data_IF_702145192158
#
_entry.id   IF_702145192158
#
_cell.length_a   1.000
_cell.length_b   1.000
_cell.length_c   1.000
_cell.angle_alpha   90.00
_cell.angle_beta   90.00
_cell.angle_gamma   90.00
#
_symmetry.space_group_name_H-M   'P 1'
#
loop_
_entity.id
_entity.type
_entity.pdbx_description
1 polymer ?
#
# COMPACT_ATOMS: atom_id res chain seq x y z
N UNK A 1 -2.57 -12.50 22.42
CA UNK A 1 -3.32 -11.77 21.46
C UNK A 1 -3.10 -12.31 19.88
N UNK A 2 -3.94 -12.19 18.85
CA UNK A 2 -3.81 -12.25 17.16
C UNK A 2 -3.94 -11.24 17.04
N UNK A 3 -2.92 -10.08 16.33
CA UNK A 3 -2.88 -9.45 15.43
C UNK A 3 -3.43 -9.72 14.17
N UNK A 4 -4.00 -9.19 13.58
CA UNK A 4 -5.18 -9.14 12.53
C UNK A 4 -4.43 -7.83 11.13
N UNK A 5 -3.52 -8.68 10.67
CA UNK A 5 -2.84 -8.14 9.73
C UNK A 5 -3.29 -8.10 8.01
N UNK A 6 -3.44 -7.40 7.24
CA UNK A 6 -3.54 -7.51 6.13
C UNK A 6 -2.43 -6.76 5.05
N UNK A 7 -1.68 -7.50 4.56
CA UNK A 7 -0.63 -6.49 3.41
C UNK A 7 -1.05 -7.05 2.00
N UNK A 8 -0.90 -5.19 1.28
CA UNK A 8 -1.97 -5.56 0.42
C UNK A 8 -0.55 -5.00 -1.05
N UNK A 9 -0.42 -5.87 -1.88
CA UNK A 9 0.46 -5.83 -3.18
C UNK A 9 0.32 -6.80 -4.44
N UNK A 10 1.21 -6.95 -5.30
CA UNK A 10 0.71 -8.30 -5.88
C UNK A 10 2.70 -8.68 -6.08
N UNK A 11 2.24 -9.79 -6.03
CA UNK A 11 3.18 -11.25 -5.74
C UNK A 11 4.56 -10.64 -6.08
N UNK A 12 4.09 -10.24 -7.61
CA UNK A 12 5.86 -10.23 -8.42
C UNK A 12 6.46 -9.39 -8.21
N UNK A 13 6.13 -8.10 -6.90
CA UNK A 13 6.68 -6.71 -6.77
C UNK A 13 7.81 -7.49 -5.97
N UNK A 14 8.91 -6.97 -6.24
CA UNK A 14 10.11 -6.76 -4.97
C UNK A 14 10.28 -6.80 -3.85
N UNK A 15 9.53 -5.46 -3.14
CA UNK A 15 9.41 -5.01 -2.19
C UNK A 15 8.30 -5.75 -1.42
N UNK A 16 7.25 -5.70 -1.85
CA UNK A 16 6.41 -7.11 -1.53
C UNK A 16 7.15 -7.98 -1.15
N UNK A 17 7.91 -8.78 -1.64
CA UNK A 17 8.18 -10.21 -1.49
C UNK A 17 9.08 -10.67 -0.19
N UNK A 18 9.99 -9.02 0.05
CA UNK A 18 10.72 -9.04 1.46
C UNK A 18 10.29 -8.36 1.95
N UNK A 19 8.34 -7.84 2.33
CA UNK A 19 8.08 -7.68 3.14
C UNK A 19 7.30 -8.75 3.81
N UNK A 20 7.61 -9.97 2.72
CA UNK A 20 5.70 -11.29 3.04
C UNK A 20 7.19 -11.91 3.48
N UNK A 21 8.47 -12.34 3.26
CA UNK A 21 9.55 -12.99 4.23
C UNK A 21 9.80 -12.24 5.07
N UNK A 22 9.60 -10.80 5.96
CA UNK A 22 9.57 -10.78 7.00
C UNK A 22 8.85 -10.81 7.48
N UNK A 23 7.27 -11.07 7.69
CA UNK A 23 6.54 -11.33 8.60
C UNK A 23 6.65 -12.44 8.72
N UNK A 24 7.20 -13.80 7.35
CA UNK A 24 7.22 -14.53 7.49
C UNK A 24 8.04 -15.58 8.57
N UNK A 25 9.20 -14.56 8.69
CA UNK A 25 10.31 -14.77 9.16
C UNK A 25 10.27 -14.56 11.00
N UNK A 26 9.39 -13.80 10.96
CA UNK A 26 8.87 -13.30 12.51
C UNK A 26 7.55 -13.74 13.14
N UNK A 27 6.98 -14.78 12.17
CA UNK A 27 5.99 -15.43 13.00
C UNK A 27 4.72 -14.77 12.99
N UNK A 28 4.61 -13.65 12.45
CA UNK A 28 3.25 -12.44 11.74
C UNK A 28 2.13 -12.94 11.52
N UNK A 29 1.58 -13.19 11.64
CA UNK A 29 -0.05 -14.00 11.01
C UNK A 29 -0.54 -12.62 10.24
N UNK A 30 -0.63 -12.95 8.94
CA UNK A 30 -1.39 -12.05 7.92
C UNK A 30 -1.97 -12.39 6.96
N UNK A 31 -3.10 -11.81 6.50
CA UNK A 31 -4.10 -11.99 5.10
C UNK A 31 -3.06 -11.38 3.97
N UNK A 32 -2.88 -11.86 2.65
CA UNK A 32 -2.01 -11.19 1.33
C UNK A 32 -3.03 -11.23 0.42
N UNK A 33 -3.21 -9.57 -0.32
CA UNK A 33 -4.34 -9.24 -0.85
C UNK A 33 -3.52 -8.60 -2.02
N UNK A 34 -3.57 -9.15 -3.29
CA UNK A 34 -3.28 -8.87 -4.13
C UNK A 34 -4.03 -8.68 -4.84
N UNK A 35 -4.06 -6.97 -5.92
CA UNK A 35 -5.14 -6.38 -5.99
C UNK A 35 -4.70 -6.40 -7.39
N UNK A 36 -3.85 -7.21 -8.59
CA UNK A 36 -3.95 -7.73 -9.50
C UNK A 36 -4.47 -8.73 -9.72
N UNK A 37 -5.09 -9.46 -9.19
CA UNK A 37 -6.04 -10.84 -9.17
C UNK A 37 -7.28 -10.46 -8.56
N UNK A 38 -7.22 -9.91 -7.32
CA UNK A 38 -8.65 -9.71 -6.87
C UNK A 38 -8.80 -7.45 -6.76
N UNK A 39 -10.37 -7.31 -7.35
CA UNK A 39 -10.11 -5.95 -7.36
C UNK A 39 -10.07 -5.51 -5.94
N UNK A 40 -9.55 -4.25 -5.97
CA UNK A 40 -9.24 -3.23 -4.65
C UNK A 40 -10.81 -2.99 -4.45
N UNK A 41 -11.40 -2.92 -3.39
CA UNK A 41 -12.31 -2.39 -2.71
C UNK A 41 -12.29 -0.99 -2.82
N UNK A 42 -12.48 0.31 -3.23
CA UNK A 42 -12.61 2.43 -3.18
C UNK A 42 -13.02 2.55 -1.75
N UNK A 43 -13.40 1.65 -0.99
CA UNK A 43 -13.23 1.73 0.23
C UNK A 43 -12.19 1.45 1.61
N UNK A 44 -11.26 0.40 0.58
CA UNK A 44 -10.02 0.30 1.53
C UNK A 44 -9.28 1.45 1.39
N UNK A 45 -9.50 2.21 -0.29
CA UNK A 45 -8.72 3.55 -0.14
C UNK A 45 -9.05 4.64 0.36
N UNK A 46 -10.42 4.73 -0.03
CA UNK A 46 -10.59 5.97 1.57
C UNK A 46 -10.63 5.99 2.87
N UNK A 47 -10.26 4.55 3.35
CA UNK A 47 -9.93 4.36 4.77
C UNK A 47 -8.62 4.71 4.65
N UNK A 48 -7.69 4.09 4.16
CA UNK A 48 -6.33 4.70 3.85
C UNK A 48 -6.28 6.01 3.74
N UNK A 49 -6.76 7.03 2.79
CA UNK A 49 -6.46 8.55 2.61
C UNK A 49 -6.94 9.21 4.01
N UNK A 50 -8.05 8.43 4.88
CA UNK A 50 -8.68 9.48 6.04
C UNK A 50 -7.43 8.94 6.49
N UNK A 51 -6.76 7.72 7.28
CA UNK A 51 -5.63 7.42 8.07
C UNK A 51 -4.73 8.26 7.65
N UNK A 52 -4.11 7.72 6.70
CA UNK A 52 -2.92 8.68 6.26
C UNK A 52 -2.47 9.63 5.78
N UNK A 53 -3.52 10.26 4.74
CA UNK A 53 -3.18 10.98 3.77
C UNK A 53 -3.10 10.73 2.56
N UNK A 54 -3.88 11.19 1.40
CA UNK A 54 -4.17 10.87 -0.04
C UNK A 54 -2.23 10.89 -0.57
N UNK A 55 -1.54 11.64 0.15
CA UNK A 55 -0.10 11.93 -0.01
C UNK A 55 0.99 10.85 0.19
N UNK A 56 0.62 10.03 1.37
CA UNK A 56 1.35 9.08 1.95
C UNK A 56 1.40 8.08 0.86
N UNK A 57 -0.42 7.68 0.53
CA UNK A 57 -0.73 6.77 -0.03
C UNK A 57 -0.14 6.19 -2.04
N UNK A 58 -0.09 7.70 -2.29
CA UNK A 58 -0.31 8.04 -3.69
C UNK A 58 1.65 8.29 -4.11
N UNK A 59 2.28 6.99 -4.99
CA UNK A 59 3.53 6.70 -5.57
C UNK A 59 3.91 8.11 -6.61
N UNK A 60 4.97 9.43 -6.19
CA UNK A 60 5.02 9.98 -7.49
C UNK A 60 6.26 9.30 -8.27
N UNK A 61 6.70 8.52 -7.72
CA UNK A 61 7.94 7.95 -7.92
C UNK A 61 8.28 6.31 -8.95
N UNK A 62 6.95 5.98 -8.61
CA UNK A 62 6.11 4.84 -9.83
C UNK A 62 6.87 5.40 -11.62
N UNK A 63 7.30 4.08 -12.13
CA UNK A 63 7.36 4.54 -13.35
C UNK A 63 5.84 4.69 -14.26
N UNK A 64 4.73 4.49 -13.52
CA UNK A 64 3.78 4.85 -14.18
C UNK A 64 3.45 6.01 -14.21
N UNK A 65 3.98 6.78 -12.85
CA UNK A 65 3.55 8.40 -12.63
C UNK A 65 4.28 8.65 -13.53
N UNK A 66 5.27 8.47 -13.81
CA UNK A 66 6.51 8.96 -14.44
C UNK A 66 6.05 8.99 -16.11
N UNK A 67 5.62 8.12 -16.51
CA UNK A 67 5.13 7.87 -17.73
C UNK A 67 3.54 8.64 -17.95
N UNK A 68 3.06 9.49 -17.14
CA UNK A 68 1.58 9.82 -17.36
C UNK A 68 2.23 11.32 -18.34
N UNK A 69 1.38 11.81 -18.65
CA UNK A 69 0.99 12.98 -19.54
C UNK A 69 0.77 14.06 -18.60
N UNK A 70 1.99 14.90 -18.52
CA UNK A 70 2.06 16.09 -18.03
C UNK A 70 0.84 17.05 -17.20
N UNK A 71 -0.51 17.03 -18.56
CA UNK A 71 -1.91 17.09 -17.85
C UNK A 71 -2.12 16.56 -16.86
N UNK A 72 -2.03 15.15 -16.56
CA UNK A 72 -2.48 14.41 -15.80
C UNK A 72 -1.47 14.73 -14.63
N UNK A 73 -0.32 15.01 -14.47
CA UNK A 73 0.11 15.22 -13.43
C UNK A 73 0.11 16.85 -12.34
N UNK A 74 -0.81 17.49 -13.22
CA UNK A 74 -1.00 18.70 -12.93
C UNK A 74 -2.28 19.00 -12.07
N UNK A 75 -2.74 19.33 -10.78
CA UNK A 75 -3.35 19.97 -9.99
C UNK A 75 -4.16 18.27 -8.97
N UNK A 76 -3.24 17.56 -8.91
CA UNK A 76 -3.61 16.42 -8.17
C UNK A 76 -3.86 16.91 -6.36
N UNK A 77 -5.24 16.48 -6.07
CA UNK A 77 -5.62 16.67 -4.63
C UNK A 77 -6.36 15.22 -4.25
N UNK A 78 -6.64 14.82 -3.40
CA UNK A 78 -6.99 13.61 -2.53
C UNK A 78 -8.38 13.27 -3.73
N UNK A 79 -9.30 13.55 -4.45
CA UNK A 79 -10.00 13.56 -4.99
C UNK A 79 -9.54 12.68 -6.62
N UNK A 80 -8.44 13.47 -7.23
CA UNK A 80 -8.29 13.25 -8.48
C UNK A 80 -7.09 11.66 -8.08
N UNK A 81 -6.50 11.76 -6.97
CA UNK A 81 -5.41 10.69 -6.60
C UNK A 81 -6.47 9.75 -6.38
N UNK A 82 -7.39 9.36 -5.86
CA UNK A 82 -8.50 8.30 -6.02
C UNK A 82 -8.85 7.75 -7.09
N UNK A 83 -9.19 8.63 -7.54
CA UNK A 83 -9.86 8.06 -9.09
C UNK A 83 -8.25 7.12 -9.19
N UNK A 84 -7.26 8.21 -9.62
CA UNK A 84 -5.94 7.77 -10.51
C UNK A 84 -5.68 6.48 -9.90
N UNK A 85 -5.86 6.17 -8.44
CA UNK A 85 -5.32 4.95 -8.01
C UNK A 85 -6.60 4.04 -8.53
N UNK A 86 -7.07 4.23 -8.50
CA UNK A 86 -8.25 3.37 -8.68
C UNK A 86 -8.47 2.34 -10.21
N UNK A 87 -7.82 3.89 -11.09
CA UNK A 87 -7.41 3.35 -12.34
C UNK A 87 -6.62 2.32 -12.51
N UNK A 88 -5.52 2.90 -11.51
CA UNK A 88 -4.20 2.28 -11.97
C UNK A 88 -3.58 2.08 -10.68
N UNK A 89 -3.85 0.71 -10.17
CA UNK A 89 -3.06 0.18 -9.39
C UNK A 89 -1.48 0.34 -8.72
N UNK A 90 -0.77 0.55 -9.59
CA UNK A 90 0.49 0.96 -9.06
C UNK A 90 1.08 2.51 -9.09
N UNK A 91 -0.15 2.84 -8.49
CA UNK A 91 -0.08 4.33 -8.11
C UNK A 91 0.49 4.14 -7.03
N UNK A 92 -0.06 3.46 -6.15
CA UNK A 92 -0.59 2.73 -4.86
C UNK A 92 1.50 2.55 -4.26
N UNK A 93 1.44 3.59 -3.36
CA UNK A 93 2.92 3.00 -2.63
C UNK A 93 2.67 1.79 -2.02
N UNK A 94 3.51 1.07 -2.51
CA UNK A 94 3.30 -0.79 -2.06
C UNK A 94 4.53 -1.32 -1.14
N UNK A 95 4.22 -2.25 -0.23
CA UNK A 95 3.51 -2.96 0.14
C UNK A 95 2.46 -1.80 0.97
N UNK A 96 1.41 -2.03 0.93
CA UNK A 96 0.30 -1.29 2.23
C UNK A 96 0.34 -2.07 3.46
N UNK A 97 0.69 -2.47 4.21
CA UNK A 97 0.48 -3.19 5.67
C UNK A 97 -0.50 -2.49 6.80
N UNK A 98 -1.72 -3.41 6.76
CA UNK A 98 -2.92 -2.97 7.90
C UNK A 98 -2.94 -3.75 9.45
N UNK A 99 -2.65 -3.05 10.10
CA UNK A 99 -2.88 -3.78 11.07
C UNK A 99 -3.77 -3.51 11.86
N UNK A 100 -4.73 -2.51 11.90
CA UNK A 100 -5.82 -2.17 12.29
C UNK A 100 -5.63 -1.45 13.15
N UNK A 101 -4.36 -1.00 13.82
CA UNK A 101 -3.57 0.32 14.86
C UNK A 101 -2.72 0.76 13.36
N UNK A 102 -1.93 0.20 12.80
CA UNK A 102 -0.48 0.98 12.56
C UNK A 102 -1.30 0.58 10.53
N UNK A 103 -0.94 1.77 9.83
CA UNK A 103 -1.07 1.80 8.43
C UNK A 103 0.29 2.14 8.02
N UNK A 104 0.81 1.17 7.31
CA UNK A 104 2.42 1.09 6.57
C UNK A 104 2.02 1.41 5.10
N UNK A 105 3.37 2.38 4.34
CA UNK A 105 3.30 2.43 3.29
C UNK A 105 4.70 1.76 2.63
N UNK A 106 5.38 0.62 1.97
CA UNK A 106 6.52 0.70 1.83
C UNK A 106 7.04 -0.90 2.63
N UNK A 107 8.03 -1.17 2.58
CA UNK A 107 8.77 -1.96 3.54
C UNK A 107 9.91 -1.01 4.31
N UNK A 108 9.85 -1.29 5.65
CA UNK A 108 11.17 -0.82 6.57
C UNK A 108 10.77 -1.76 7.65
N UNK A 109 12.07 -2.74 7.73
CA UNK A 109 11.84 -3.60 9.14
C UNK A 109 11.63 -3.20 10.26
N UNK A 110 12.27 -2.06 10.65
CA UNK A 110 12.43 -1.08 11.82
C UNK A 110 10.59 -1.08 12.29
N UNK A 111 9.76 -0.32 10.98
CA UNK A 111 8.80 0.04 11.59
C UNK A 111 7.65 -0.84 11.06
N UNK A 112 7.77 -2.22 10.60
CA UNK A 112 6.84 -3.50 10.66
C UNK A 112 7.42 -3.70 12.46
N UNK A 113 8.74 -3.98 12.77
CA UNK A 113 8.81 -4.01 13.89
C UNK A 113 8.06 -3.51 15.03
N UNK A 114 7.94 -2.66 15.03
CA UNK A 114 7.23 -1.48 15.97
C UNK A 114 5.22 -1.78 15.93
N UNK A 115 5.28 -1.99 14.29
CA UNK A 115 3.64 -2.14 14.34
C UNK A 115 3.12 -3.36 14.78
N UNK A 116 4.07 -4.59 14.87
CA UNK A 116 3.66 -5.62 15.00
C UNK A 116 3.87 -6.23 16.01
N UNK A 117 4.70 -5.35 17.12
CA UNK A 117 5.48 -5.72 18.10
C UNK A 117 6.77 -7.01 18.52
N UNK A 118 7.08 -6.73 17.09
CA UNK A 118 8.28 -7.91 16.79
C UNK A 118 9.85 -7.16 16.99
#
# INVERSE_FOLDING_TARGET
MILAATLYGFKSCSTVKSARKWLDDHGVEYSFFDYRVDRLDPKAVDDWFKRAGWEAVFNRNSTTFKELPEAEKEGIDAKKARAMILAETNLIKRPVLDTGKALLFGFKADAYAAATGK
#
